data_IF_703321754833
#
_entry.id   IF_703321754833
#
_cell.length_a   1.000
_cell.length_b   1.000
_cell.length_c   1.000
_cell.angle_alpha   90.00
_cell.angle_beta   90.00
_cell.angle_gamma   90.00
#
_symmetry.space_group_name_H-M   'P 1'
#
loop_
_entity.id
_entity.type
_entity.pdbx_description
1 polymer ?
#
# COMPACT_ATOMS: atom_id res chain seq x y z
N UNK A 1 -5.06 15.31 10.25
CA UNK A 1 -4.11 15.06 8.99
C UNK A 1 -5.49 14.66 8.44
N UNK A 2 -6.36 15.33 7.40
CA UNK A 2 -7.75 14.68 6.79
C UNK A 2 -7.88 14.28 5.52
N UNK A 3 -7.61 13.30 5.76
CA UNK A 3 -7.70 12.48 4.64
C UNK A 3 -8.78 12.43 4.11
N UNK A 4 -9.17 13.12 2.95
CA UNK A 4 -10.61 13.64 2.19
C UNK A 4 -11.57 12.43 2.24
N UNK A 5 -12.71 12.68 2.99
CA UNK A 5 -13.87 12.02 2.92
C UNK A 5 -14.51 11.85 1.48
N UNK A 6 -14.51 10.87 1.16
CA UNK A 6 -15.37 10.44 -0.15
C UNK A 6 -14.63 10.00 -1.59
N UNK A 7 -14.22 8.68 -1.26
CA UNK A 7 -13.66 8.07 -2.60
C UNK A 7 -14.68 7.03 -2.78
N UNK A 8 -16.06 7.26 -2.85
CA UNK A 8 -16.76 6.18 -2.93
C UNK A 8 -17.09 5.93 -4.33
N UNK A 9 -17.47 5.04 -4.77
CA UNK A 9 -17.96 4.49 -6.04
C UNK A 9 -19.66 5.13 -6.64
N UNK A 10 -19.54 6.55 -7.06
CA UNK A 10 -20.87 6.90 -7.86
C UNK A 10 -21.49 6.15 -9.23
N UNK A 11 -23.03 5.51 -8.59
CA UNK A 11 -23.17 5.21 -9.50
C UNK A 11 -23.96 5.99 -10.32
N UNK A 12 -24.29 5.60 -11.89
CA UNK A 12 -25.31 6.79 -12.35
C UNK A 12 -26.06 5.24 -13.75
N UNK A 13 -26.61 6.32 -13.84
CA UNK A 13 -28.03 5.44 -14.61
C UNK A 13 -28.08 6.58 -16.10
N UNK A 14 -27.40 5.65 -17.32
CA UNK A 14 -27.08 6.11 -18.44
C UNK A 14 -28.26 5.57 -19.81
N UNK A 15 -28.54 5.70 -20.88
CA UNK A 15 -28.39 5.28 -22.22
C UNK A 15 -27.26 4.60 -22.85
N UNK A 16 -27.35 3.47 -23.34
CA UNK A 16 -26.41 2.93 -24.23
C UNK A 16 -25.00 3.42 -24.86
N UNK A 17 -25.88 4.64 -25.41
CA UNK A 17 -25.24 5.93 -26.47
C UNK A 17 -23.85 7.45 -25.28
N UNK A 18 -24.79 6.86 -23.70
CA UNK A 18 -24.63 8.02 -23.31
C UNK A 18 -23.50 7.86 -22.35
N UNK A 19 -22.13 6.39 -22.63
CA UNK A 19 -21.29 6.17 -21.78
C UNK A 19 -19.87 7.22 -21.79
N UNK A 20 -19.87 8.31 -22.55
CA UNK A 20 -18.77 8.70 -22.19
C UNK A 20 -19.34 10.24 -22.28
N UNK A 21 -20.90 10.80 -22.13
CA UNK A 21 -20.72 11.88 -21.61
C UNK A 21 -20.46 12.42 -20.19
N UNK A 22 -20.52 13.71 -20.17
CA UNK A 22 -19.75 14.83 -19.24
C UNK A 22 -20.73 14.23 -17.98
N UNK A 23 -21.77 14.24 -18.08
CA UNK A 23 -23.22 13.81 -16.71
C UNK A 23 -22.71 12.32 -16.20
N UNK A 24 -21.94 11.37 -17.57
CA UNK A 24 -22.01 10.01 -17.13
C UNK A 24 -20.45 9.44 -16.73
N UNK A 25 -19.35 10.97 -17.03
CA UNK A 25 -18.33 10.31 -16.54
C UNK A 25 -17.79 10.88 -15.31
N UNK A 26 -17.51 10.68 -14.04
CA UNK A 26 -16.41 11.04 -13.47
C UNK A 26 -14.93 11.91 -13.33
N UNK A 27 -14.47 12.54 -13.49
CA UNK A 27 -13.11 13.16 -13.97
C UNK A 27 -12.09 12.24 -13.13
N UNK A 28 -11.42 11.91 -13.27
CA UNK A 28 -10.05 10.85 -12.79
C UNK A 28 -9.25 12.30 -12.30
N UNK A 29 -9.25 12.47 -10.68
CA UNK A 29 -8.55 13.48 -10.41
C UNK A 29 -7.16 12.93 -10.39
N UNK A 30 -6.55 12.83 -11.10
CA UNK A 30 -4.69 12.70 -10.45
C UNK A 30 -4.28 14.27 -9.89
N UNK A 31 -4.70 13.59 -8.83
CA UNK A 31 -4.62 15.06 -7.43
C UNK A 31 -3.23 14.58 -7.83
N UNK A 32 -2.03 15.88 -8.00
CA UNK A 32 -0.12 15.89 -7.52
C UNK A 32 -0.88 16.07 -5.97
N UNK A 33 -1.34 15.24 -5.39
CA UNK A 33 -1.51 14.28 -3.57
C UNK A 33 -0.30 13.64 -3.47
N UNK A 34 0.29 14.71 -2.02
CA UNK A 34 1.11 13.86 -1.38
C UNK A 34 0.85 12.27 -1.54
N UNK A 35 1.23 11.49 -2.09
CA UNK A 35 1.09 10.30 -1.82
C UNK A 35 2.78 9.71 -1.10
N UNK A 36 1.94 8.85 0.10
CA UNK A 36 3.08 8.08 1.23
C UNK A 36 2.90 6.63 0.50
N UNK A 37 4.25 6.83 0.54
CA UNK A 37 4.87 5.00 0.66
C UNK A 37 4.56 4.25 2.08
N UNK A 38 3.87 3.18 2.06
CA UNK A 38 4.10 2.30 2.86
C UNK A 38 4.82 1.03 2.85
N UNK A 39 5.28 0.29 3.56
CA UNK A 39 5.81 -0.49 3.64
C UNK A 39 5.36 -1.43 4.94
N UNK A 40 5.17 -2.63 4.93
CA UNK A 40 5.31 -3.69 6.36
C UNK A 40 4.37 -4.84 5.99
N UNK A 41 4.82 -5.59 6.74
CA UNK A 41 4.84 -7.31 6.11
C UNK A 41 3.74 -7.79 7.56
N UNK A 42 3.01 -9.04 7.42
CA UNK A 42 1.70 -9.70 7.44
C UNK A 42 2.15 -11.02 8.31
N UNK A 43 1.52 -11.71 9.27
CA UNK A 43 2.02 -13.23 9.53
C UNK A 43 0.99 -13.59 10.46
N UNK A 44 0.85 -14.85 9.77
CA UNK A 44 -0.47 -15.91 10.91
C UNK A 44 -0.55 -15.77 11.92
N UNK A 45 0.03 -14.70 12.79
CA UNK A 45 -0.01 -14.41 14.61
C UNK A 45 0.09 -12.96 14.31
N UNK A 46 0.29 -12.02 13.25
CA UNK A 46 -0.25 -10.21 13.98
C UNK A 46 0.10 -10.08 12.18
N UNK A 47 0.88 -8.57 12.71
CA UNK A 47 1.54 -7.88 11.90
C UNK A 47 3.06 -7.51 12.20
N UNK A 48 3.72 -7.15 10.79
CA UNK A 48 5.08 -6.53 11.74
C UNK A 48 5.11 -5.16 11.64
N UNK A 49 6.18 -4.41 11.55
CA UNK A 49 6.36 -2.99 11.62
C UNK A 49 6.08 -2.26 10.46
N UNK A 50 5.47 -1.72 10.67
CA UNK A 50 4.69 -0.53 9.47
C UNK A 50 5.71 0.89 9.16
N UNK A 51 5.63 0.67 8.00
CA UNK A 51 6.90 2.06 7.94
C UNK A 51 6.33 2.99 7.52
N UNK A 52 6.46 4.11 7.12
CA UNK A 52 5.96 4.96 6.16
C UNK A 52 6.81 5.94 5.84
N UNK A 53 6.96 6.30 4.46
CA UNK A 53 7.82 7.27 3.71
C UNK A 53 7.46 8.20 2.93
N UNK A 54 7.91 9.35 2.89
CA UNK A 54 7.14 10.65 2.22
C UNK A 54 7.86 10.41 0.84
N UNK A 55 9.24 9.70 0.41
CA UNK A 55 9.47 9.39 -0.73
C UNK A 55 9.36 7.47 -1.34
N UNK A 56 9.72 7.58 -2.20
CA UNK A 56 10.89 5.98 -2.51
C UNK A 56 11.30 5.19 -1.69
N UNK A 57 10.98 4.11 -1.74
CA UNK A 57 11.92 2.88 -0.92
C UNK A 57 13.35 2.65 -1.78
N UNK A 58 14.54 2.46 -0.95
CA UNK A 58 15.80 2.25 -1.50
C UNK A 58 16.30 1.03 -1.52
N UNK A 59 16.43 0.40 -2.19
CA UNK A 59 17.46 -0.78 -2.06
C UNK A 59 18.48 -1.12 -0.90
N UNK A 60 19.16 0.07 -0.47
CA UNK A 60 19.51 -0.19 0.46
C UNK A 60 18.65 0.03 1.69
N UNK A 61 17.86 1.26 2.04
CA UNK A 61 16.89 0.87 2.85
C UNK A 61 16.08 -0.43 3.24
N UNK A 62 15.37 -1.29 1.57
CA UNK A 62 14.80 -2.35 2.20
C UNK A 62 15.82 -3.25 2.61
N UNK A 63 16.90 -3.44 2.34
CA UNK A 63 17.80 -4.27 3.11
C UNK A 63 18.20 -4.34 4.52
N UNK A 64 18.34 -3.20 4.81
CA UNK A 64 18.18 -2.48 6.80
C UNK A 64 17.09 -3.50 7.16
N UNK A 65 15.53 -3.06 6.48
CA UNK A 65 13.92 -3.74 7.04
C UNK A 65 14.73 -5.04 7.34
N UNK A 66 15.27 -5.77 6.22
CA UNK A 66 15.09 -6.95 6.07
C UNK A 66 15.74 -8.18 7.35
N UNK A 67 16.82 -7.23 6.97
CA UNK A 67 18.40 -7.64 8.14
C UNK A 67 18.26 -7.40 9.54
N UNK A 68 17.65 -6.12 9.91
CA UNK A 68 17.08 -5.53 11.49
C UNK A 68 16.47 -5.81 11.88
N UNK A 69 14.74 -5.60 11.15
CA UNK A 69 13.99 -5.57 11.97
C UNK A 69 13.32 -6.92 11.85
N UNK A 70 12.76 -7.63 10.77
CA UNK A 70 11.97 -8.76 10.64
C UNK A 70 12.41 -9.61 11.20
N UNK A 71 13.44 -9.68 11.97
CA UNK A 71 14.02 -10.69 13.25
C UNK A 71 13.45 -10.72 14.31
N UNK A 72 13.27 -9.45 14.90
CA UNK A 72 12.78 -8.59 15.93
C UNK A 72 11.66 -8.84 15.93
N UNK A 73 10.67 -8.47 14.91
CA UNK A 73 9.22 -8.66 14.83
C UNK A 73 8.65 -9.73 14.83
N UNK A 74 9.44 -11.01 14.10
CA UNK A 74 9.29 -12.24 14.27
C UNK A 74 9.39 -12.77 15.41
N UNK A 75 10.27 -12.92 15.80
CA UNK A 75 10.22 -13.13 17.51
C UNK A 75 8.80 -12.52 18.44
N UNK A 76 8.94 -11.34 18.23
CA UNK A 76 7.85 -10.87 18.71
C UNK A 76 6.73 -11.28 18.60
N UNK A 77 6.03 -11.91 17.09
CA UNK A 77 5.05 -12.81 16.63
C UNK A 77 5.10 -14.29 17.10
N UNK A 78 6.11 -14.53 17.70
CA UNK A 78 6.52 -15.80 17.84
C UNK A 78 6.76 -16.46 16.94
N UNK A 79 7.04 -16.39 15.66
CA UNK A 79 7.28 -17.30 14.41
C UNK A 79 8.52 -17.84 14.71
N UNK A 80 8.42 -19.45 13.75
CA UNK A 80 9.42 -19.96 13.67
C UNK A 80 10.90 -19.42 13.44
N UNK A 81 12.30 -19.81 13.80
CA UNK A 81 13.42 -19.39 13.26
C UNK A 81 13.63 -19.50 11.68
N UNK A 82 12.95 -20.47 10.76
CA UNK A 82 12.63 -21.01 9.46
C UNK A 82 11.44 -20.70 9.18
N UNK A 83 11.49 -19.62 8.83
CA UNK A 83 10.07 -18.61 8.77
C UNK A 83 10.30 -18.44 7.23
N UNK A 84 9.56 -18.51 6.42
CA UNK A 84 9.69 -18.29 4.81
C UNK A 84 9.24 -16.48 4.66
N UNK A 85 9.85 -16.13 3.97
CA UNK A 85 9.52 -14.40 3.84
C UNK A 85 9.01 -14.76 2.17
N UNK A 86 8.06 -14.19 1.82
CA UNK A 86 7.24 -13.85 0.75
C UNK A 86 7.29 -12.25 0.41
N UNK A 87 7.28 -11.99 -0.67
CA UNK A 87 7.40 -10.66 -1.68
C UNK A 87 7.67 -11.07 -3.04
N UNK A 88 7.54 -9.52 -4.00
CA UNK A 88 7.25 -9.69 -5.10
C UNK A 88 8.67 -9.57 -5.96
N UNK A 89 8.61 -9.21 -7.28
CA UNK A 89 9.63 -8.95 -8.04
C UNK A 89 9.92 -7.92 -8.34
N UNK A 90 9.62 -6.72 -7.73
CA UNK A 90 10.05 -5.13 -8.05
C UNK A 90 11.67 -5.14 -7.89
N UNK A 91 12.47 -4.30 -8.68
CA UNK A 91 13.30 -3.76 -8.83
C UNK A 91 13.69 -3.20 -7.53
N UNK A 92 14.95 -3.04 -6.83
CA UNK A 92 15.25 -2.27 -6.24
C UNK A 92 15.90 -0.85 -5.76
#
# INVERSE_FOLDING_TARGET
MELHRTAGRVSVWRRTHEAFSDKCVLPTFKSGRLAVMVWGYICGNGVGTLHIYSESVTGEYYRHILQSEIPITNLLNGLPAQTSFVQNNAPA
#
